data_IF_726032419896
#
_entry.id   IF_726032419896
#
_cell.length_a   1.000
_cell.length_b   1.000
_cell.length_c   1.000
_cell.angle_alpha   90.00
_cell.angle_beta   90.00
_cell.angle_gamma   90.00
#
_symmetry.space_group_name_H-M   'P 1'
#
loop_
_entity.id
_entity.type
_entity.pdbx_description
1 polymer ?
#
# COMPACT_ATOMS: atom_id res chain seq x y z
N UNK A 1 32.63 36.39 48.50
CA UNK A 1 33.41 34.97 47.87
C UNK A 1 33.74 35.14 46.14
N UNK A 2 34.49 35.72 45.93
CA UNK A 2 34.57 35.46 44.11
C UNK A 2 35.32 34.15 43.39
N UNK A 3 34.47 33.59 43.58
CA UNK A 3 35.11 32.22 42.55
C UNK A 3 36.07 33.10 41.67
N UNK A 4 37.32 32.83 41.93
CA UNK A 4 38.18 33.12 40.18
C UNK A 4 38.56 31.64 39.85
N UNK A 5 37.83 31.89 38.33
CA UNK A 5 37.99 31.02 37.21
C UNK A 5 39.91 30.68 36.74
N UNK A 6 40.33 29.70 37.59
CA UNK A 6 41.25 29.14 37.28
C UNK A 6 41.96 29.14 34.97
N UNK A 7 42.68 30.55 34.53
CA UNK A 7 43.06 30.14 33.47
C UNK A 7 43.16 28.87 32.79
N UNK A 8 42.18 28.09 32.07
CA UNK A 8 42.81 26.97 31.11
C UNK A 8 44.22 26.91 30.39
N UNK A 9 44.83 26.42 30.82
CA UNK A 9 46.26 26.25 30.08
C UNK A 9 45.82 26.17 28.41
N UNK A 10 46.62 26.99 27.96
CA UNK A 10 46.62 27.04 25.93
C UNK A 10 46.07 25.61 25.67
N UNK A 11 47.37 24.85 25.71
CA UNK A 11 47.48 23.59 25.10
C UNK A 11 46.53 22.78 25.78
N UNK A 12 45.60 22.94 26.97
CA UNK A 12 44.25 22.29 27.33
C UNK A 12 43.59 22.51 26.35
N UNK A 13 43.20 24.04 26.21
CA UNK A 13 42.03 24.66 25.28
C UNK A 13 42.20 23.58 23.72
N UNK A 14 43.35 23.83 23.07
CA UNK A 14 43.66 23.51 21.98
C UNK A 14 43.28 22.10 22.07
N UNK A 15 43.92 21.24 22.82
CA UNK A 15 43.31 19.57 22.67
C UNK A 15 41.79 19.42 22.61
N UNK A 16 40.97 20.43 23.52
CA UNK A 16 39.33 20.11 23.97
C UNK A 16 38.79 20.77 22.42
N UNK A 17 39.36 21.97 21.77
CA UNK A 17 38.90 22.18 20.56
C UNK A 17 38.91 20.88 19.37
N UNK A 18 39.88 20.90 19.65
CA UNK A 18 40.70 19.44 18.37
C UNK A 18 39.68 18.49 18.28
N UNK A 19 39.53 17.89 19.49
CA UNK A 19 38.61 16.88 19.91
C UNK A 19 37.79 17.14 19.68
N UNK A 20 37.06 18.22 20.03
CA UNK A 20 35.38 18.89 19.26
C UNK A 20 35.39 19.17 17.97
N UNK A 21 36.03 19.66 17.34
CA UNK A 21 35.81 19.49 15.78
C UNK A 21 36.08 18.35 15.28
N UNK A 22 37.03 17.16 15.86
CA UNK A 22 36.92 15.70 15.36
C UNK A 22 35.39 15.03 15.46
N UNK A 23 34.77 15.61 16.84
CA UNK A 23 33.58 14.96 16.89
C UNK A 23 32.47 14.95 15.96
N UNK A 24 32.20 16.50 15.97
CA UNK A 24 31.41 17.47 15.05
C UNK A 24 31.64 16.55 13.79
N UNK A 25 32.63 16.87 13.64
CA UNK A 25 33.18 16.14 11.77
C UNK A 25 32.53 14.55 11.57
N UNK A 26 32.83 13.80 12.25
CA UNK A 26 31.92 12.26 12.27
C UNK A 26 31.01 12.33 12.52
N UNK A 27 30.37 13.09 13.47
CA UNK A 27 28.29 12.86 13.50
C UNK A 27 27.79 13.47 12.16
N UNK A 28 28.72 14.61 11.47
CA UNK A 28 28.04 14.91 10.49
C UNK A 28 28.43 14.10 9.24
N UNK A 29 29.26 13.50 9.12
CA UNK A 29 29.45 12.43 8.18
C UNK A 29 28.73 11.22 8.06
N UNK A 30 28.42 10.80 9.53
CA UNK A 30 27.64 9.76 9.90
C UNK A 30 26.45 9.98 9.43
N UNK A 31 25.96 11.17 9.72
CA UNK A 31 24.57 11.69 9.20
C UNK A 31 24.32 11.87 7.82
N UNK A 32 25.45 12.58 7.30
CA UNK A 32 25.45 12.58 5.96
C UNK A 32 25.13 11.15 5.37
N UNK A 33 26.19 10.31 6.22
CA UNK A 33 26.17 8.62 4.91
C UNK A 33 24.88 8.57 5.19
N UNK A 34 24.43 7.91 6.29
CA UNK A 34 23.36 7.71 6.51
C UNK A 34 22.07 8.18 5.39
N UNK A 35 22.00 9.45 5.61
CA UNK A 35 21.15 10.36 5.17
C UNK A 35 21.27 9.92 3.40
N UNK A 36 21.87 9.63 2.67
CA UNK A 36 22.45 9.72 1.37
C UNK A 36 21.96 8.28 1.07
N UNK A 37 22.25 6.65 2.32
CA UNK A 37 22.10 5.43 1.99
C UNK A 37 20.39 5.26 1.86
N UNK A 38 19.77 6.22 2.22
CA UNK A 38 17.95 6.14 2.81
C UNK A 38 17.91 6.44 1.44
N UNK A 39 17.90 7.73 1.00
CA UNK A 39 17.69 8.20 -0.14
C UNK A 39 17.83 7.75 -1.01
N UNK A 40 18.98 6.91 -1.65
CA UNK A 40 19.48 6.21 -2.44
C UNK A 40 19.01 5.08 -3.04
N UNK A 41 18.76 4.30 -1.98
CA UNK A 41 17.40 2.70 -1.83
C UNK A 41 15.87 3.46 -1.92
N UNK A 42 15.50 4.47 -1.63
CA UNK A 42 13.99 4.84 -2.21
C UNK A 42 14.43 5.10 -3.31
N UNK A 43 15.01 6.31 -4.44
CA UNK A 43 14.88 6.26 -5.50
C UNK A 43 15.29 4.92 -6.03
N UNK A 44 15.82 4.07 -5.51
CA UNK A 44 15.76 2.51 -6.46
C UNK A 44 14.80 1.82 -6.50
N UNK A 45 13.71 1.61 -5.66
CA UNK A 45 12.77 1.51 -5.37
C UNK A 45 11.70 2.47 -5.96
N UNK A 46 11.53 3.59 -6.48
CA UNK A 46 10.68 4.28 -7.28
C UNK A 46 10.99 3.94 -8.60
N UNK A 47 12.44 4.15 -8.72
CA UNK A 47 13.12 3.46 -10.28
C UNK A 47 11.83 2.46 -10.56
N UNK A 48 12.23 1.13 -9.74
CA UNK A 48 11.74 0.01 -9.91
C UNK A 48 10.18 -0.06 -10.00
N UNK A 49 9.44 0.71 -9.23
CA UNK A 49 8.14 0.48 -9.33
C UNK A 49 7.29 1.09 -10.51
N UNK A 50 8.32 2.11 -10.94
CA UNK A 50 7.63 2.77 -12.19
C UNK A 50 8.12 2.39 -13.17
N UNK A 51 9.26 1.24 -13.47
CA UNK A 51 9.40 0.36 -14.29
C UNK A 51 8.50 -0.55 -14.41
N UNK A 52 7.96 -1.15 -13.27
CA UNK A 52 6.59 -2.63 -13.02
C UNK A 52 5.57 -1.70 -13.51
N UNK A 53 5.52 -0.66 -13.10
CA UNK A 53 4.13 0.28 -13.20
C UNK A 53 3.97 0.74 -15.16
N UNK A 54 5.07 1.01 -15.70
CA UNK A 54 4.66 1.03 -17.19
C UNK A 54 4.60 -0.38 -17.85
N UNK A 55 5.09 -1.23 -17.33
CA UNK A 55 5.07 -2.63 -18.25
C UNK A 55 3.50 -3.52 -17.42
N UNK A 56 3.28 -2.78 -16.33
CA UNK A 56 2.17 -3.42 -16.27
C UNK A 56 0.61 -3.40 -16.87
N UNK A 57 -0.23 -3.68 -17.54
CA UNK A 57 -1.37 -3.43 -18.54
C UNK A 57 -2.47 -4.35 -18.06
N UNK A 58 -3.09 -3.97 -16.81
CA UNK A 58 -4.72 -3.98 -15.90
C UNK A 58 -5.23 -3.81 -17.40
N UNK A 59 -6.44 -4.41 -17.91
CA UNK A 59 -7.63 -3.81 -18.17
C UNK A 59 -8.93 -3.90 -17.50
N UNK A 60 -9.61 -3.21 -16.98
CA UNK A 60 -11.23 -3.45 -16.21
C UNK A 60 -12.10 -3.73 -17.55
N UNK A 61 -12.26 -5.03 -18.13
CA UNK A 61 -13.63 -5.08 -18.94
C UNK A 61 -14.47 -4.74 -19.11
N UNK A 62 -15.19 -4.97 -17.95
CA UNK A 62 -16.89 -4.51 -17.18
C UNK A 62 -16.78 -4.74 -16.00
N UNK A 63 -17.83 -4.01 -15.05
CA UNK A 63 -17.85 -3.80 -13.73
C UNK A 63 -19.50 -3.56 -13.59
N UNK A 64 -20.04 -4.53 -12.77
CA UNK A 64 -21.31 -4.19 -12.62
C UNK A 64 -21.93 -4.90 -11.17
N UNK A 65 -23.11 -4.20 -10.73
CA UNK A 65 -23.50 -4.41 -9.20
C UNK A 65 -25.01 -5.04 -9.47
N UNK A 66 -24.67 -6.76 -9.07
CA UNK A 66 -25.94 -7.69 -9.17
C UNK A 66 -25.93 -8.57 -7.81
N UNK A 67 -27.58 -8.94 -7.14
CA UNK A 67 -27.21 -9.90 -6.29
C UNK A 67 -26.74 -9.87 -5.22
N UNK A 68 -26.77 -8.26 -4.79
CA UNK A 68 -25.76 -8.02 -3.58
C UNK A 68 -24.60 -7.89 -3.73
N UNK A 69 -23.57 -7.82 -5.04
CA UNK A 69 -22.10 -8.41 -4.88
C UNK A 69 -21.91 -7.11 -6.25
N UNK A 70 -20.41 -6.75 -5.70
CA UNK A 70 -19.95 -6.13 -7.09
C UNK A 70 -19.20 -6.98 -7.94
N UNK A 71 -19.18 -7.67 -9.17
CA UNK A 71 -18.65 -7.96 -10.12
C UNK A 71 -17.52 -7.46 -10.99
N UNK A 72 -16.45 -7.79 -11.04
CA UNK A 72 -15.76 -6.59 -11.78
C UNK A 72 -14.45 -7.58 -12.95
N UNK A 73 -14.70 -7.83 -13.74
CA UNK A 73 -13.70 -8.70 -15.28
C UNK A 73 -13.15 -7.54 -15.30
N UNK A 74 -11.65 -8.37 -15.01
CA UNK A 74 -9.81 -7.63 -15.48
C UNK A 74 -9.61 -8.68 -16.02
N UNK A 75 -8.52 -8.54 -17.00
CA UNK A 75 -7.79 -8.67 -18.20
C UNK A 75 -6.52 -8.19 -18.09
N UNK A 76 -5.19 -9.03 -17.29
CA UNK A 76 -3.56 -8.47 -17.59
C UNK A 76 -3.51 -8.82 -19.11
N UNK A 77 -3.37 -7.54 -19.97
CA UNK A 77 -2.81 -7.31 -21.32
C UNK A 77 -1.51 -7.27 -21.38
N UNK A 78 -0.71 -7.02 -19.85
CA UNK A 78 0.48 -6.65 -20.13
C UNK A 78 1.76 -8.23 -20.20
N UNK A 79 3.16 -7.89 -20.48
CA UNK A 79 4.25 -9.14 -20.37
C UNK A 79 4.48 -9.54 -18.98
N UNK A 80 4.28 -8.91 -17.99
CA UNK A 80 4.59 -8.92 -16.27
C UNK A 80 3.14 -9.36 -15.13
N UNK A 81 3.72 -10.31 -14.38
CA UNK A 81 2.33 -9.98 -13.45
C UNK A 81 2.16 -9.11 -12.80
N UNK A 82 0.52 -8.68 -12.43
CA UNK A 82 0.07 -8.11 -11.73
C UNK A 82 -0.34 -8.46 -10.44
N UNK A 83 -0.03 -7.89 -8.79
CA UNK A 83 -0.86 -8.36 -8.06
C UNK A 83 -1.40 -7.44 -7.50
N UNK A 84 -2.83 -7.68 -7.60
CA UNK A 84 -4.43 -6.61 -7.17
C UNK A 84 -3.99 -6.89 -5.79
N UNK A 85 -4.09 -5.28 -5.27
CA UNK A 85 -3.98 -5.12 -3.69
C UNK A 85 -5.28 -4.62 -3.18
N UNK A 86 -5.40 -3.97 -2.53
CA UNK A 86 -6.30 -3.23 -1.64
C UNK A 86 -7.41 -2.35 -3.11
N UNK A 87 -9.03 -3.29 -2.49
CA UNK A 87 -10.21 -2.36 -3.41
C UNK A 87 -10.69 -1.52 -2.63
N UNK A 88 -10.97 -0.18 -3.32
CA UNK A 88 -11.72 1.23 -2.20
C UNK A 88 -13.27 1.52 -3.29
N UNK A 89 -13.86 1.84 -1.98
CA UNK A 89 -15.54 2.28 -3.01
C UNK A 89 -15.64 3.56 -2.04
N UNK A 90 -14.81 4.60 -2.49
CA UNK A 90 -14.95 5.74 -1.57
C UNK A 90 -16.07 6.36 -0.70
N UNK A 91 -17.21 6.36 -1.85
CA UNK A 91 -18.35 6.52 -1.44
C UNK A 91 -19.26 5.93 0.06
N UNK A 92 -18.70 4.83 -0.05
CA UNK A 92 -18.87 3.55 0.94
C UNK A 92 -18.51 4.27 2.65
N UNK A 93 -17.51 5.37 2.23
CA UNK A 93 -17.18 5.54 3.76
C UNK A 93 -18.10 6.18 4.58
N UNK A 94 -18.02 5.93 5.65
CA UNK A 94 -18.82 6.96 6.57
C UNK A 94 -17.99 7.57 7.96
N UNK A 95 -18.28 8.63 8.55
CA UNK A 95 -17.86 9.40 9.23
C UNK A 95 -19.38 9.38 10.51
N UNK A 96 -18.89 8.64 11.62
CA UNK A 96 -20.17 9.25 12.45
C UNK A 96 -20.07 10.63 13.31
N UNK A 97 -20.95 11.36 12.84
CA UNK A 97 -21.68 12.66 13.17
C UNK A 97 -21.44 13.04 14.23
N UNK A 98 -21.43 11.96 15.58
CA UNK A 98 -21.79 12.06 16.80
C UNK A 98 -20.51 11.74 17.44
N UNK A 99 -19.58 10.54 16.99
CA UNK A 99 -18.29 10.43 17.64
C UNK A 99 -16.73 11.14 16.75
N UNK A 100 -17.32 11.52 15.33
CA UNK A 100 -16.36 11.45 14.63
C UNK A 100 -15.17 10.13 14.05
N UNK A 101 -15.96 9.17 14.58
CA UNK A 101 -15.41 8.06 14.39
C UNK A 101 -15.75 7.44 12.61
N UNK A 102 -14.50 7.51 12.41
CA UNK A 102 -14.47 6.83 10.36
C UNK A 102 -14.77 5.45 10.39
N UNK A 103 -15.42 4.95 9.90
CA UNK A 103 -16.01 3.29 9.85
C UNK A 103 -15.85 3.13 8.59
N UNK A 104 -14.44 2.09 7.92
CA UNK A 104 -13.66 2.15 6.86
C UNK A 104 -14.48 0.90 5.70
N UNK A 105 -16.20 0.82 5.66
CA UNK A 105 -16.84 0.01 4.80
C UNK A 105 -16.59 -0.32 3.41
N UNK A 106 -15.56 1.08 2.94
CA UNK A 106 -15.16 1.62 1.44
C UNK A 106 -14.26 0.60 1.12
N UNK A 107 -12.69 0.15 2.08
CA UNK A 107 -11.64 -0.77 1.95
C UNK A 107 -12.16 -2.20 1.82
N UNK A 108 -11.59 -2.72 0.74
CA UNK A 108 -11.76 -4.28 0.57
C UNK A 108 -10.22 -5.06 0.57
N UNK A 109 -9.83 -6.07 1.24
CA UNK A 109 -8.42 -6.49 1.13
C UNK A 109 -8.40 -7.97 0.68
N UNK A 110 -7.77 -8.59 0.32
CA UNK A 110 -7.46 -9.73 -0.07
C UNK A 110 -7.24 -10.78 1.60
N UNK A 111 -8.24 -11.58 1.66
CA UNK A 111 -8.37 -12.49 2.98
C UNK A 111 -8.55 -11.76 3.92
N UNK A 112 -9.24 -10.59 4.04
CA UNK A 112 -9.51 -9.99 5.09
C UNK A 112 -8.27 -9.53 5.54
N UNK A 113 -6.84 -9.03 5.58
CA UNK A 113 -6.03 -9.26 6.33
C UNK A 113 -6.11 -7.46 7.42
N UNK A 114 -6.77 -6.32 6.51
CA UNK A 114 -6.77 -5.50 6.96
C UNK A 114 -8.20 -4.78 7.17
N UNK A 115 -9.41 -5.26 6.30
CA UNK A 115 -10.58 -4.87 6.41
C UNK A 115 -11.33 -5.68 5.48
N UNK A 116 -12.71 -5.51 5.00
CA UNK A 116 -13.59 -6.36 4.48
C UNK A 116 -12.67 -7.25 3.34
N UNK A 117 -13.15 -8.92 3.03
CA UNK A 117 -12.57 -9.48 1.89
C UNK A 117 -13.36 -9.00 0.71
N UNK A 118 -12.67 -9.24 -0.47
CA UNK A 118 -12.84 -9.95 -1.81
C UNK A 118 -12.40 -11.16 -2.03
N UNK A 119 -12.43 -11.69 -3.21
CA UNK A 119 -12.17 -12.46 -3.87
C UNK A 119 -12.00 -12.44 -5.20
N UNK A 120 -10.95 -13.13 -5.86
CA UNK A 120 -10.53 -13.31 -7.20
C UNK A 120 -11.10 -14.47 -7.69
N UNK A 121 -11.49 -14.79 -8.64
CA UNK A 121 -10.96 -16.17 -9.62
C UNK A 121 -10.82 -16.07 -11.01
N UNK A 122 -10.49 -16.77 -11.38
CA UNK A 122 -9.86 -17.06 -12.69
C UNK A 122 -11.27 -18.16 -13.88
N UNK A 123 -10.75 -17.36 -15.51
CA UNK A 123 -11.98 -17.91 -15.64
C UNK A 123 -13.19 -17.72 -15.80
N UNK A 124 -14.25 -16.84 -14.84
CA UNK A 124 -15.41 -16.77 -14.44
C UNK A 124 -15.93 -17.52 -13.46
N UNK A 125 -15.35 -18.21 -13.35
CA UNK A 125 -15.89 -19.63 -12.16
C UNK A 125 -15.86 -19.18 -10.79
N UNK A 126 -16.36 -19.20 -9.70
CA UNK A 126 -17.14 -19.56 -8.29
C UNK A 126 -16.21 -20.43 -7.82
N UNK A 127 -15.33 -21.65 -8.16
CA UNK A 127 -14.98 -22.49 -7.43
C UNK A 127 -13.52 -21.99 -6.73
N UNK A 128 -13.90 -23.07 -5.74
CA UNK A 128 -12.57 -23.12 -5.23
C UNK A 128 -11.00 -22.98 -5.00
N UNK A 129 -11.33 -24.11 -6.40
CA UNK A 129 -10.19 -24.77 -6.74
C UNK A 129 -9.18 -23.36 -8.13
N UNK A 130 -10.47 -22.64 -8.71
CA UNK A 130 -10.26 -21.46 -9.73
C UNK A 130 -9.94 -20.05 -9.04
N UNK A 131 -9.73 -20.27 -7.52
CA UNK A 131 -9.23 -18.82 -7.25
C UNK A 131 -7.74 -18.25 -7.47
N UNK A 132 -7.39 -17.33 -7.91
CA UNK A 132 -6.54 -16.47 -7.90
C UNK A 132 -5.40 -17.13 -6.69
N UNK A 133 -3.97 -17.30 -7.23
CA UNK A 133 -2.95 -17.09 -6.44
C UNK A 133 -2.53 -15.95 -5.30
N UNK A 134 -2.23 -16.27 -4.06
CA UNK A 134 -2.44 -15.08 -3.50
C UNK A 134 -1.30 -15.22 -2.70
N UNK A 135 -0.36 -14.21 -2.49
CA UNK A 135 0.46 -14.17 -2.17
C UNK A 135 0.46 -12.70 -1.17
N UNK A 136 1.99 -13.44 0.08
CA UNK A 136 1.63 -12.73 1.18
C UNK A 136 3.16 -11.83 1.54
N UNK A 137 3.51 -10.74 1.41
CA UNK A 137 4.24 -10.60 2.00
C UNK A 137 4.75 -9.00 3.02
N UNK A 138 5.51 -8.75 3.85
CA UNK A 138 5.83 -7.50 4.29
C UNK A 138 5.51 -5.98 3.76
N UNK A 139 4.92 -5.48 4.15
CA UNK A 139 4.83 -4.20 3.69
C UNK A 139 5.96 -3.50 3.26
N UNK A 140 6.25 -2.72 2.31
CA UNK A 140 6.72 -1.81 1.62
C UNK A 140 6.90 -0.15 2.75
N UNK A 141 6.10 0.12 2.53
CA UNK A 141 5.95 1.51 3.49
C UNK A 141 4.60 1.90 3.87
N UNK A 142 4.12 1.82 5.44
CA UNK A 142 3.10 1.47 5.86
C UNK A 142 2.19 2.93 5.06
N UNK A 143 3.23 4.21 5.95
CA UNK A 143 2.54 5.44 5.49
C UNK A 143 2.22 5.88 4.26
N UNK A 144 2.83 5.36 3.36
CA UNK A 144 2.18 4.96 1.51
C UNK A 144 1.16 4.54 1.65
N UNK A 145 0.41 3.54 2.39
CA UNK A 145 -0.59 2.80 2.47
C UNK A 145 -1.98 3.65 2.98
N UNK A 146 -1.60 4.31 3.97
CA UNK A 146 -2.37 5.19 4.65
C UNK A 146 -2.62 6.18 4.15
N UNK A 147 -1.88 7.14 3.19
CA UNK A 147 -2.03 8.55 2.88
C UNK A 147 -2.95 7.93 1.18
N UNK A 148 -2.55 6.92 0.69
CA UNK A 148 -3.46 6.07 -0.74
C UNK A 148 -4.91 5.90 -0.43
N UNK A 149 -4.84 5.57 0.69
CA UNK A 149 -6.12 4.67 1.08
C UNK A 149 -6.74 5.36 1.97
N UNK A 150 -6.59 6.34 2.26
CA UNK A 150 -7.04 7.97 3.01
C UNK A 150 -7.19 7.16 4.76
N UNK A 151 -6.48 6.07 5.16
CA UNK A 151 -6.80 5.97 6.71
C UNK A 151 -6.13 7.06 7.73
N UNK A 152 -7.07 6.85 8.49
CA UNK A 152 -6.72 8.38 9.45
C UNK A 152 -5.74 7.84 10.64
N UNK A 153 -6.20 6.65 11.17
CA UNK A 153 -5.85 6.17 12.32
C UNK A 153 -5.49 4.60 11.83
N UNK A 154 -4.38 4.51 12.12
CA UNK A 154 -3.51 3.06 12.26
C UNK A 154 -4.45 2.19 12.83
N UNK A 155 -4.88 1.82 14.19
CA UNK A 155 -5.54 1.48 15.07
C UNK A 155 -6.71 0.77 14.33
N UNK A 156 -7.27 1.56 13.17
CA UNK A 156 -8.51 0.63 12.92
C UNK A 156 -8.40 -0.43 11.75
N UNK A 157 -6.89 -0.40 11.61
CA UNK A 157 -6.66 -1.47 11.05
C UNK A 157 -6.39 -3.28 11.77
N UNK A 158 -5.83 -2.57 12.34
CA UNK A 158 -5.47 -3.96 13.82
C UNK A 158 -4.51 -3.50 14.64
N UNK A 159 -5.21 -3.97 15.94
CA UNK A 159 -4.23 -3.37 17.10
C UNK A 159 -2.85 -4.05 17.21
N UNK A 160 -2.71 -5.16 16.43
CA UNK A 160 -1.16 -6.20 16.23
C UNK A 160 -0.69 -5.74 15.06
N UNK A 161 0.56 -5.25 15.82
CA UNK A 161 1.86 -4.42 14.56
C UNK A 161 1.93 -5.79 13.51
N UNK A 162 1.76 -7.00 13.93
CA UNK A 162 2.14 -8.11 13.03
C UNK A 162 1.22 -7.85 11.90
N UNK A 163 -0.26 -7.65 11.84
CA UNK A 163 -1.22 -7.48 11.13
C UNK A 163 -0.79 -6.61 10.38
N UNK A 164 -0.52 -5.45 10.77
CA UNK A 164 -0.24 -4.12 10.58
C UNK A 164 0.96 -3.96 9.44
N UNK A 165 1.61 -4.52 9.65
CA UNK A 165 3.19 -4.98 8.95
C UNK A 165 2.85 -5.84 7.29
N UNK A 166 1.79 -6.40 7.35
CA UNK A 166 1.77 -7.99 6.51
C UNK A 166 0.76 -7.34 5.20
N UNK A 167 0.79 -7.60 4.13
CA UNK A 167 0.11 -7.39 3.40
C UNK A 167 -0.24 -8.47 2.17
N UNK A 168 -1.55 -8.29 1.94
CA UNK A 168 -1.75 -10.14 0.72
C UNK A 168 -2.00 -9.25 -0.66
N UNK A 169 -1.67 -9.79 -1.61
CA UNK A 169 -2.30 -9.44 -3.37
C UNK A 169 -2.55 -10.92 -3.69
N UNK A 170 -3.77 -10.59 -4.69
CA UNK A 170 -4.21 -11.82 -5.38
C UNK A 170 -2.66 -11.50 -6.59
N UNK A 171 -2.46 -12.85 -7.18
CA UNK A 171 -1.45 -12.86 -8.54
C UNK A 171 -2.32 -12.76 -9.96
N UNK A 172 -2.27 -11.74 -10.61
CA UNK A 172 -2.78 -11.79 -12.22
C UNK A 172 -2.06 -12.24 -12.86
N UNK A 173 -1.55 -13.77 -13.73
CA UNK A 173 -0.44 -14.21 -14.72
C UNK A 173 -1.33 -13.19 -16.14
N UNK A 174 -0.30 -12.65 -16.87
CA UNK A 174 -0.90 -12.52 -18.05
C UNK A 174 -1.66 -13.05 -19.49
N UNK A 175 -2.81 -12.71 -19.72
CA UNK A 175 -3.36 -13.04 -20.68
C UNK A 175 -2.69 -13.89 -21.15
N UNK A 176 -3.17 -15.34 -21.41
CA UNK A 176 -2.96 -16.17 -22.74
C UNK A 176 -4.11 -17.04 -23.58
N UNK A 177 -4.07 -17.57 -24.14
CA UNK A 177 -5.60 -18.17 -24.70
C UNK A 177 -6.12 -19.19 -23.93
N UNK A 178 -5.34 -19.65 -22.77
CA UNK A 178 -6.22 -20.69 -21.88
C UNK A 178 -6.43 -20.21 -20.58
N UNK A 179 -5.93 -18.25 -20.19
CA UNK A 179 -6.96 -17.99 -19.55
C UNK A 179 -7.07 -16.18 -19.80
N UNK A 180 -8.54 -16.43 -20.13
CA UNK A 180 -9.51 -15.28 -20.30
C UNK A 180 -9.44 -13.92 -19.44
N UNK A 181 -10.03 -14.50 -18.65
CA UNK A 181 -10.23 -13.56 -17.48
C UNK A 181 -10.62 -13.62 -15.97
N UNK A 182 -10.15 -12.51 -15.30
CA UNK A 182 -10.38 -12.66 -13.77
C UNK A 182 -11.44 -12.51 -13.26
N UNK A 183 -12.50 -12.77 -12.60
CA UNK A 183 -13.32 -12.42 -11.83
C UNK A 183 -13.35 -11.75 -10.37
N UNK A 184 -13.11 -10.62 -9.97
CA UNK A 184 -12.82 -10.22 -9.11
C UNK A 184 -14.36 -9.57 -8.35
N UNK A 185 -14.49 -10.24 -7.32
CA UNK A 185 -15.88 -10.69 -6.65
C UNK A 185 -15.99 -9.87 -4.93
N UNK A 186 -16.72 -8.58 -4.92
CA UNK A 186 -16.33 -7.75 -3.78
C UNK A 186 -17.84 -8.19 -3.07
N UNK A 187 -17.53 -7.75 -1.72
CA UNK A 187 -19.20 -8.01 -1.44
C UNK A 187 -19.39 -7.08 0.01
N UNK A 188 -20.32 -5.69 -0.65
CA UNK A 188 -20.16 -4.72 0.35
C UNK A 188 -21.03 -4.96 1.63
N UNK A 189 -20.20 -4.59 2.76
CA UNK A 189 -20.67 -4.82 3.95
C UNK A 189 -22.68 -4.03 4.04
N UNK A 190 -22.44 -3.37 3.17
CA UNK A 190 -23.69 -2.75 3.33
C UNK A 190 -24.64 -2.84 1.32
N UNK A 191 -25.87 -2.71 1.90
CA UNK A 191 -26.25 -3.12 0.09
C UNK A 191 -26.02 -1.39 -0.46
N UNK A 192 -25.67 -1.14 -1.83
CA UNK A 192 -25.84 -0.20 -2.15
C UNK A 192 -26.90 0.73 -3.02
N UNK A 193 -27.42 2.16 -2.85
CA UNK A 193 -28.32 2.62 -3.14
C UNK A 193 -28.81 2.53 -4.89
N UNK A 194 -30.02 2.17 -4.60
CA UNK A 194 -30.59 1.20 -6.28
C UNK A 194 -30.52 3.34 -7.01
N UNK A 195 -30.00 3.21 -8.10
CA UNK A 195 -30.37 4.56 -9.26
C UNK A 195 -28.70 5.24 -8.52
N UNK A 196 -27.87 5.20 -8.01
CA UNK A 196 -26.64 5.80 -7.33
C UNK A 196 -25.19 5.13 -8.24
N UNK A 197 -24.82 6.27 -8.41
CA UNK A 197 -23.11 5.77 -8.98
C UNK A 197 -22.25 5.55 -8.03
N UNK A 198 -21.39 4.62 -8.15
CA UNK A 198 -20.55 4.15 -7.05
C UNK A 198 -19.01 4.42 -8.59
N UNK A 199 -17.68 4.69 -7.33
CA UNK A 199 -16.43 4.82 -7.82
C UNK A 199 -16.05 3.77 -7.56
N UNK A 200 -15.45 2.59 -8.09
CA UNK A 200 -14.31 1.61 -7.46
C UNK A 200 -12.82 1.69 -8.31
N UNK A 201 -12.22 1.83 -6.98
CA UNK A 201 -10.89 2.08 -7.49
C UNK A 201 -9.69 0.84 -7.00
N UNK A 202 -8.79 -0.39 -7.91
CA UNK A 202 -8.91 -1.07 -7.51
C UNK A 202 -6.93 -0.59 -7.62
N UNK A 203 -6.48 -0.88 -6.41
CA UNK A 203 -5.01 -0.62 -6.43
C UNK A 203 -4.17 -2.04 -6.66
N UNK A 204 -2.95 -1.83 -7.42
CA UNK A 204 -2.62 -2.82 -7.45
C UNK A 204 -0.73 -2.68 -7.36
N UNK A 205 -0.26 -3.82 -6.38
CA UNK A 205 1.35 -3.60 -5.96
C UNK A 205 1.93 -4.26 -6.47
N UNK A 206 3.65 -4.17 -6.12
CA UNK A 206 4.47 -4.39 -6.83
C UNK A 206 5.42 -5.23 -5.59
N UNK A 207 5.60 -6.32 -5.31
CA UNK A 207 7.36 -6.70 -5.16
C UNK A 207 8.59 -6.18 -5.47
N UNK A 208 8.71 -5.49 -4.46
CA UNK A 208 10.25 -5.32 -4.27
C UNK A 208 10.96 -5.47 -3.46
N UNK A 209 12.70 -6.19 -3.65
CA UNK A 209 13.10 -6.81 -2.38
C UNK A 209 12.65 -7.39 -1.36
N UNK A 210 11.32 -8.52 -1.43
CA UNK A 210 10.70 -9.12 -0.79
C UNK A 210 9.45 -8.50 0.20
N UNK A 211 8.69 -7.18 -0.24
CA UNK A 211 8.52 -6.33 0.37
C UNK A 211 7.32 -5.63 -0.89
N UNK A 212 5.95 -5.42 -0.28
CA UNK A 212 5.04 -4.68 -1.55
C UNK A 212 4.52 -3.44 -1.24
N UNK A 213 4.80 -2.82 -2.59
CA UNK A 213 4.88 -1.78 -2.46
C UNK A 213 3.46 -1.46 -3.29
N UNK A 214 2.92 -0.16 -3.03
CA UNK A 214 1.35 0.47 -4.29
C UNK A 214 2.00 1.05 -5.28
N UNK A 215 1.49 0.63 -6.25
CA UNK A 215 2.27 0.27 -7.85
C UNK A 215 1.14 1.65 -8.30
N UNK A 216 0.06 1.22 -8.83
CA UNK A 216 -1.22 1.76 -10.03
C UNK A 216 -2.75 1.57 -9.42
N UNK A 217 -2.98 3.04 -9.57
CA UNK A 217 -4.88 2.63 -9.33
C UNK A 217 -5.50 2.72 -10.93
N UNK A 218 -6.54 1.60 -10.42
CA UNK A 218 -7.34 1.48 -11.88
C UNK A 218 -8.63 2.07 -11.23
N UNK A 219 -9.48 2.75 -11.86
CA UNK A 219 -10.60 3.35 -11.68
C UNK A 219 -11.79 2.57 -12.56
N UNK A 220 -13.06 2.33 -11.93
CA UNK A 220 -14.18 2.29 -12.69
C UNK A 220 -15.52 2.63 -11.73
N UNK A 221 -16.84 2.74 -12.83
CA UNK A 221 -18.46 3.01 -12.61
C UNK A 221 -18.67 2.19 -12.41
N UNK A 222 -19.58 1.68 -11.41
CA UNK A 222 -20.97 0.99 -11.39
C UNK A 222 -21.83 1.54 -11.20
N UNK A 223 -23.55 1.40 -11.90
CA UNK A 223 -24.58 1.82 -11.43
C UNK A 223 -25.27 0.86 -11.01
N UNK A 224 -25.95 1.25 -9.82
CA UNK A 224 -27.27 -0.10 -9.50
C UNK A 224 -28.44 0.70 -9.23
#
# INVERSE_FOLDING_TARGET
>A
MNNLRKPVSPVLSAVILAAAIIAVGVIVLMWISGHSSMVIRQSQIDLIRSEQAAKENLVIVHAMYSGGNITIYVINVGYSKVFLGPIRIPELRIEDPSTGLVIYDDIYTPESIWFHEYFVYKNESNADKDKAEVIAMPLGSFPEYMENLEIRDPEHISSSEDVRNNMKAYRLDPYTESNYFYKVVVIPNRPLDTGKTYTVELWTLVPIYGKLYMCKLYTTTIVT
#
